data_IF_132544121931
#
_entry.id   IF_132544121931
#
_cell.length_a   1.000
_cell.length_b   1.000
_cell.length_c   1.000
_cell.angle_alpha   90.00
_cell.angle_beta   90.00
_cell.angle_gamma   90.00
#
_symmetry.space_group_name_H-M   'P 1'
#
loop_
_entity.id
_entity.type
_entity.pdbx_description
1 polymer ?
#
# COMPACT_ATOMS: atom_id res chain seq x y z
N UNK A 1 -67.14 -5.54 4.25
CA UNK A 1 -66.78 -4.74 5.52
C UNK A 1 -66.53 -5.97 6.69
N UNK A 2 -64.90 -6.28 7.01
CA UNK A 2 -64.25 -6.51 8.14
C UNK A 2 -63.26 -8.22 7.66
N UNK A 3 -62.01 -8.40 7.84
CA UNK A 3 -61.49 -7.36 8.51
C UNK A 3 -60.25 -8.64 8.70
N UNK A 4 -59.22 -8.26 7.66
CA UNK A 4 -57.74 -8.50 8.23
C UNK A 4 -57.29 -9.82 9.05
N UNK A 5 -55.94 -10.25 8.83
CA UNK A 5 -54.64 -11.47 10.01
C UNK A 5 -55.31 -12.90 9.13
N UNK A 6 -54.42 -13.67 9.18
CA UNK A 6 -53.09 -13.54 9.54
C UNK A 6 -51.83 -14.38 8.41
N UNK A 7 -51.18 -13.54 9.04
CA UNK A 7 -49.36 -13.82 9.00
C UNK A 7 -49.08 -15.24 8.99
N UNK A 8 -48.51 -16.23 8.36
CA UNK A 8 -47.39 -17.20 9.14
C UNK A 8 -46.15 -17.36 7.71
N UNK A 9 -45.21 -16.69 7.96
CA UNK A 9 -43.61 -16.76 7.26
C UNK A 9 -43.37 -18.24 6.49
N UNK A 10 -42.74 -17.86 5.20
CA UNK A 10 -42.48 -18.27 4.17
C UNK A 10 -41.33 -18.28 3.72
N UNK A 11 -40.31 -18.29 4.16
CA UNK A 11 -38.74 -18.59 3.02
C UNK A 11 -38.55 -17.22 2.52
N UNK A 12 -37.59 -16.17 3.49
CA UNK A 12 -36.34 -15.81 2.91
C UNK A 12 -35.17 -15.75 4.01
N UNK A 13 -34.73 -17.21 4.12
CA UNK A 13 -33.34 -17.43 4.77
C UNK A 13 -32.50 -16.95 4.36
N UNK A 14 -32.28 -15.23 4.66
CA UNK A 14 -31.23 -14.18 4.35
C UNK A 14 -30.21 -15.42 5.22
N UNK A 15 -28.93 -16.05 4.37
CA UNK A 15 -27.98 -16.48 4.25
C UNK A 15 -27.17 -15.47 4.84
N UNK A 16 -27.07 -15.05 6.20
CA UNK A 16 -25.90 -14.52 7.03
C UNK A 16 -24.81 -15.23 7.01
N UNK A 17 -23.69 -15.64 6.03
CA UNK A 17 -22.72 -16.13 5.99
C UNK A 17 -22.41 -14.89 6.79
N UNK A 18 -21.86 -15.16 8.31
CA UNK A 18 -21.15 -14.41 9.66
C UNK A 18 -20.05 -15.01 8.92
N UNK A 19 -19.07 -14.68 7.79
CA UNK A 19 -17.89 -14.49 7.69
C UNK A 19 -17.16 -14.21 9.68
N UNK A 20 -16.86 -15.43 10.00
CA UNK A 20 -15.73 -15.66 11.14
C UNK A 20 -14.38 -14.98 9.98
N UNK A 21 -14.04 -13.59 10.42
CA UNK A 21 -12.91 -13.02 10.23
C UNK A 21 -11.76 -14.09 11.06
N UNK A 22 -11.41 -14.75 10.00
CA UNK A 22 -10.50 -16.31 10.38
C UNK A 22 -9.20 -14.63 10.77
N UNK A 23 -8.05 -15.50 11.79
CA UNK A 23 -7.10 -15.01 12.78
C UNK A 23 -6.18 -14.22 11.26
N UNK A 24 -5.58 -12.82 11.09
CA UNK A 24 -4.50 -12.79 10.17
C UNK A 24 -3.34 -13.56 10.40
N UNK A 25 -2.78 -14.44 9.51
CA UNK A 25 -1.38 -15.17 10.10
C UNK A 25 -0.40 -14.17 8.50
N UNK A 26 0.85 -13.67 9.50
CA UNK A 26 1.70 -13.01 9.27
C UNK A 26 2.83 -14.00 9.41
N UNK A 27 3.35 -14.75 8.08
CA UNK A 27 4.86 -14.89 8.27
C UNK A 27 6.26 -13.90 8.36
N UNK A 28 7.01 -13.93 8.86
CA UNK A 28 8.23 -13.46 8.93
C UNK A 28 9.32 -14.64 8.47
N UNK A 29 9.55 -13.93 7.14
CA UNK A 29 10.06 -15.08 5.97
C UNK A 29 11.72 -14.17 6.06
N UNK A 30 12.67 -15.33 6.37
CA UNK A 30 14.22 -14.54 6.10
C UNK A 30 14.81 -15.42 6.52
N UNK A 31 16.19 -14.99 7.39
CA UNK A 31 17.68 -15.45 7.89
C UNK A 31 17.78 -15.34 9.29
N UNK A 32 19.29 -15.38 9.74
CA UNK A 32 18.99 -15.21 10.90
C UNK A 32 18.61 -13.86 12.02
N UNK A 33 18.53 -12.83 11.21
CA UNK A 33 18.02 -11.95 11.85
C UNK A 33 16.47 -12.31 11.89
N UNK A 34 16.07 -12.63 11.25
CA UNK A 34 14.82 -13.02 11.05
C UNK A 34 14.36 -14.27 12.39
N UNK A 35 15.34 -15.43 12.17
CA UNK A 35 15.15 -16.10 13.72
C UNK A 35 15.72 -15.64 14.58
N UNK A 36 16.37 -14.61 15.30
CA UNK A 36 16.56 -14.11 16.60
C UNK A 36 18.01 -14.13 16.66
N UNK A 37 18.82 -14.44 16.05
CA UNK A 37 19.97 -14.72 16.42
C UNK A 37 20.75 -13.65 17.33
N UNK A 38 20.88 -14.61 18.71
CA UNK A 38 21.31 -13.61 19.88
C UNK A 38 20.17 -12.23 20.45
N UNK A 39 19.68 -12.60 20.09
CA UNK A 39 18.02 -11.62 20.62
C UNK A 39 16.76 -12.51 20.87
N UNK A 40 15.95 -11.67 21.39
CA UNK A 40 14.49 -12.67 20.99
C UNK A 40 14.52 -11.96 20.07
N UNK A 41 13.70 -12.62 18.92
CA UNK A 41 13.23 -12.66 17.48
C UNK A 41 12.38 -11.48 17.25
N UNK A 42 12.86 -10.66 16.31
CA UNK A 42 11.54 -9.57 16.16
C UNK A 42 10.27 -10.04 15.64
N UNK A 43 9.80 -11.32 14.97
CA UNK A 43 8.19 -11.79 15.12
C UNK A 43 7.63 -11.97 16.47
N UNK A 44 8.67 -12.05 17.27
CA UNK A 44 8.18 -12.19 18.89
C UNK A 44 7.71 -11.28 19.48
N UNK A 45 8.67 -9.82 19.19
CA UNK A 45 8.33 -8.85 18.99
C UNK A 45 7.01 -8.38 18.64
N UNK A 46 6.91 -8.46 17.60
CA UNK A 46 5.74 -8.04 16.27
C UNK A 46 4.40 -8.84 17.26
N UNK A 47 4.51 -10.12 17.39
CA UNK A 47 3.13 -10.80 18.19
C UNK A 47 2.98 -10.19 18.97
N UNK A 48 4.21 -9.94 20.00
CA UNK A 48 3.61 -8.82 21.46
C UNK A 48 2.62 -7.51 21.14
N UNK A 49 3.45 -6.81 20.35
CA UNK A 49 2.37 -5.55 19.93
C UNK A 49 1.62 -5.68 19.47
N UNK A 50 0.62 -6.39 18.66
CA UNK A 50 -1.02 -7.23 18.40
C UNK A 50 -1.11 -7.25 19.59
N UNK A 51 -0.84 -8.02 20.28
CA UNK A 51 -1.50 -8.54 22.18
C UNK A 51 -2.19 -9.69 21.35
N UNK A 52 -2.26 -10.48 22.50
CA UNK A 52 -3.54 -11.68 22.16
C UNK A 52 -4.62 -11.78 21.81
N UNK A 53 -5.48 -10.71 21.98
CA UNK A 53 -6.80 -10.01 21.35
C UNK A 53 -6.93 -9.81 19.93
N UNK A 54 -6.32 -9.43 19.21
CA UNK A 54 -6.12 -9.07 18.12
C UNK A 54 -6.50 -9.92 17.09
N UNK A 55 -6.23 -11.24 17.43
CA UNK A 55 -6.76 -12.51 16.39
C UNK A 55 -5.55 -12.61 14.98
N UNK A 56 -4.33 -11.87 15.43
CA UNK A 56 -3.33 -12.08 14.42
C UNK A 56 -2.12 -13.20 15.21
N UNK A 57 -1.54 -14.19 13.67
CA UNK A 57 -0.69 -14.55 14.12
C UNK A 57 0.78 -14.61 13.33
N UNK A 58 1.53 -13.78 14.10
CA UNK A 58 2.43 -13.86 13.86
C UNK A 58 3.52 -14.66 14.15
N UNK A 59 4.07 -15.72 12.81
CA UNK A 59 4.89 -16.93 12.33
C UNK A 59 6.33 -16.27 12.03
N UNK A 60 7.25 -16.56 13.28
CA UNK A 60 9.01 -17.06 12.86
C UNK A 60 9.18 -17.87 11.84
N UNK A 61 9.10 -17.79 10.48
CA UNK A 61 9.92 -18.68 9.53
C UNK A 61 11.43 -17.75 9.06
N UNK A 62 11.95 -17.78 10.04
CA UNK A 62 13.72 -17.61 10.10
C UNK A 62 14.23 -18.67 9.76
N UNK A 63 15.47 -18.84 9.27
CA UNK A 63 16.48 -20.08 9.19
C UNK A 63 17.76 -19.02 8.85
N UNK A 64 18.37 -19.15 9.77
CA UNK A 64 20.12 -19.00 9.88
C UNK A 64 20.69 -19.65 8.74
N UNK A 65 21.83 -18.60 8.31
CA UNK A 65 22.35 -18.87 7.07
C UNK A 65 22.11 -19.15 5.66
N UNK A 66 20.37 -18.36 5.97
CA UNK A 66 19.64 -18.95 4.67
C UNK A 66 20.35 -17.40 3.25
N UNK A 67 20.76 -18.07 2.40
CA UNK A 67 20.64 -17.03 1.37
C UNK A 67 19.71 -17.03 0.59
N UNK A 68 19.77 -15.99 -0.82
CA UNK A 68 18.30 -15.88 -1.47
C UNK A 68 18.13 -16.68 -2.69
N UNK A 69 18.71 -17.58 -2.48
CA UNK A 69 18.43 -19.08 -3.75
C UNK A 69 17.98 -19.79 -3.36
N UNK A 70 18.26 -20.09 -1.62
CA UNK A 70 17.59 -20.91 -0.89
C UNK A 70 16.36 -20.59 -0.37
N UNK A 71 16.15 -19.60 -0.17
CA UNK A 71 14.84 -19.12 0.13
C UNK A 71 13.72 -19.15 -0.64
N UNK A 72 14.10 -19.06 -2.05
CA UNK A 72 13.13 -18.66 -3.11
C UNK A 72 13.23 -20.67 -3.12
N UNK A 73 13.62 -21.69 -2.73
CA UNK A 73 13.27 -23.22 -2.54
C UNK A 73 12.32 -23.22 -1.66
N UNK A 74 12.80 -22.59 -0.73
CA UNK A 74 11.96 -22.94 0.68
C UNK A 74 10.84 -22.22 0.85
N UNK A 75 10.64 -21.13 0.13
CA UNK A 75 9.27 -20.16 0.22
C UNK A 75 8.29 -21.03 0.34
N UNK A 76 7.89 -21.66 -0.81
CA UNK A 76 6.68 -22.49 -1.31
C UNK A 76 6.09 -23.63 -0.55
N UNK A 77 7.46 -23.98 0.44
CA UNK A 77 6.66 -25.08 1.64
C UNK A 77 6.27 -24.23 2.83
N UNK A 78 6.50 -23.04 3.13
CA UNK A 78 6.53 -21.83 4.14
C UNK A 78 5.03 -21.76 3.96
N UNK A 79 4.59 -21.23 2.95
CA UNK A 79 3.43 -20.92 2.33
C UNK A 79 2.40 -21.66 2.21
N UNK A 80 2.62 -23.14 1.44
CA UNK A 80 1.89 -24.50 2.05
C UNK A 80 1.32 -24.30 3.24
N UNK A 81 1.95 -24.14 3.79
CA UNK A 81 2.40 -24.75 5.88
C UNK A 81 1.46 -23.52 6.64
N UNK A 82 1.88 -22.27 5.88
CA UNK A 82 0.91 -21.68 6.80
C UNK A 82 -0.48 -20.86 6.37
N UNK A 83 -0.51 -20.68 5.43
CA UNK A 83 -1.31 -20.31 4.38
C UNK A 83 -2.09 -18.81 4.68
N UNK A 84 -0.96 -17.92 4.68
CA UNK A 84 -0.66 -16.58 5.56
C UNK A 84 -1.56 -15.60 4.43
N UNK A 85 -2.15 -14.71 4.84
CA UNK A 85 -2.15 -13.36 4.63
C UNK A 85 -1.43 -12.31 4.30
N UNK A 86 0.06 -12.27 5.08
CA UNK A 86 0.66 -11.55 4.54
C UNK A 86 2.25 -12.03 4.62
N UNK A 87 3.19 -11.98 3.75
CA UNK A 87 4.42 -12.83 3.89
C UNK A 87 5.40 -11.35 4.18
N UNK A 88 6.41 -11.35 5.38
CA UNK A 88 7.84 -9.87 5.67
C UNK A 88 8.56 -11.18 4.93
N UNK A 89 9.04 -10.44 3.99
CA UNK A 89 10.66 -11.15 2.86
C UNK A 89 11.84 -10.04 3.90
N UNK A 90 12.22 -11.03 4.63
CA UNK A 90 13.73 -9.46 5.05
C UNK A 90 14.69 -10.82 4.63
N UNK A 91 15.66 -10.81 3.12
CA UNK A 91 16.23 -11.82 3.03
C UNK A 91 17.59 -10.96 2.20
N UNK A 92 18.50 -11.54 2.16
CA UNK A 92 19.61 -10.81 1.21
C UNK A 92 21.07 -10.76 2.14
N UNK A 93 20.72 -10.45 3.25
CA UNK A 93 21.87 -10.57 4.30
C UNK A 93 23.17 -11.80 4.03
N UNK A 94 22.75 -12.97 4.22
CA UNK A 94 23.71 -13.97 3.75
C UNK A 94 24.29 -13.68 2.46
N UNK A 95 23.76 -13.33 1.39
CA UNK A 95 24.02 -12.73 -0.37
C UNK A 95 24.98 -11.63 0.10
N UNK A 96 24.96 -10.44 1.08
CA UNK A 96 25.90 -9.98 0.87
C UNK A 96 27.09 -10.45 1.56
N UNK A 97 27.02 -11.31 2.34
CA UNK A 97 28.45 -11.29 3.40
C UNK A 97 29.01 -12.98 2.00
N UNK A 98 28.80 -13.97 1.45
CA UNK A 98 29.16 -14.80 0.61
C UNK A 98 29.21 -14.35 -0.84
N UNK A 99 28.86 -12.29 -1.19
CA UNK A 99 29.20 -12.19 -2.25
C UNK A 99 28.35 -12.56 -3.80
N UNK A 100 27.07 -13.01 -3.44
CA UNK A 100 26.33 -12.88 -4.53
C UNK A 100 25.87 -11.58 -5.18
N UNK A 101 25.65 -11.46 -6.58
CA UNK A 101 25.38 -10.56 -6.87
C UNK A 101 24.13 -9.04 -6.36
N UNK A 102 24.39 -7.76 -6.47
CA UNK A 102 22.93 -7.17 -6.36
C UNK A 102 21.64 -7.67 -6.88
N UNK A 103 22.50 -7.78 -8.19
CA UNK A 103 21.24 -8.11 -9.07
C UNK A 103 20.37 -9.77 -9.01
N UNK A 104 21.49 -10.48 -8.63
CA UNK A 104 20.34 -11.91 -8.52
C UNK A 104 20.27 -11.72 -7.03
N UNK A 105 20.68 -11.03 -6.24
CA UNK A 105 19.44 -10.85 -4.49
C UNK A 105 18.01 -9.88 -5.00
N UNK A 106 18.45 -9.38 -6.01
CA UNK A 106 17.50 -8.93 -6.45
C UNK A 106 16.10 -9.65 -7.13
N UNK A 107 16.56 -10.56 -8.20
CA UNK A 107 16.08 -11.03 -9.15
C UNK A 107 15.19 -12.36 -8.17
N UNK A 108 16.02 -12.85 -7.13
CA UNK A 108 15.34 -14.29 -6.39
C UNK A 108 14.26 -13.28 -5.43
N UNK A 109 14.46 -12.29 -4.72
CA UNK A 109 13.60 -11.49 -4.02
C UNK A 109 12.39 -11.33 -5.06
N UNK A 110 12.61 -10.79 -5.95
CA UNK A 110 11.24 -10.98 -6.95
C UNK A 110 10.45 -12.17 -6.87
N UNK A 111 11.44 -13.00 -7.86
CA UNK A 111 10.79 -14.60 -7.29
C UNK A 111 10.19 -15.01 -6.28
N UNK A 112 10.52 -14.47 -4.62
CA UNK A 112 9.73 -14.67 -3.85
C UNK A 112 8.39 -13.51 -3.55
N UNK A 113 8.39 -12.79 -3.82
CA UNK A 113 7.16 -11.63 -4.13
C UNK A 113 5.99 -12.68 -4.84
N UNK A 114 7.08 -13.35 -6.11
CA UNK A 114 5.59 -13.74 -7.32
C UNK A 114 5.09 -15.00 -6.52
N UNK A 115 5.87 -15.64 -5.74
CA UNK A 115 5.20 -16.92 -5.41
C UNK A 115 4.50 -16.50 -3.98
N UNK A 116 4.85 -15.55 -3.26
CA UNK A 116 3.51 -14.94 -2.03
C UNK A 116 2.32 -14.59 -2.68
N UNK A 117 2.45 -13.99 -3.74
CA UNK A 117 1.27 -13.42 -4.88
C UNK A 117 0.50 -14.63 -5.34
N UNK A 118 1.09 -15.72 -6.08
CA UNK A 118 0.32 -16.41 -5.95
C UNK A 118 -0.01 -17.18 -5.37
N UNK A 119 0.44 -17.53 -3.91
CA UNK A 119 -0.24 -18.07 -3.51
C UNK A 119 -1.40 -17.50 -2.53
N UNK A 120 -1.91 -16.28 -3.01
CA UNK A 120 -3.11 -15.83 -2.56
C UNK A 120 -2.22 -14.02 -1.10
N UNK A 121 -1.46 -14.25 -0.95
CA UNK A 121 -0.73 -13.73 0.35
C UNK A 121 -0.36 -12.62 -0.36
N UNK A 122 -0.22 -11.22 0.80
CA UNK A 122 0.48 -9.82 -0.03
C UNK A 122 1.70 -9.68 0.60
N UNK A 123 2.99 -10.04 -0.33
CA UNK A 123 4.22 -9.62 0.18
C UNK A 123 4.47 -8.13 0.78
N UNK A 124 5.15 -8.31 1.76
CA UNK A 124 6.05 -7.01 2.39
C UNK A 124 7.82 -7.23 2.24
N UNK A 125 8.47 -6.04 1.25
CA UNK A 125 9.46 -6.83 1.58
C UNK A 125 10.40 -5.67 1.72
N UNK A 126 11.93 -5.90 3.08
CA UNK A 126 12.13 -5.87 3.66
C UNK A 126 13.72 -5.07 3.30
N UNK A 127 14.70 -4.03 3.35
CA UNK A 127 15.46 -4.02 3.02
C UNK A 127 16.78 -4.82 4.26
N UNK A 128 17.71 -4.83 3.74
CA UNK A 128 18.81 -5.61 4.93
C UNK A 128 18.96 -4.46 5.78
N UNK A 129 19.63 -5.29 6.93
CA UNK A 129 20.36 -3.99 7.64
C UNK A 129 21.72 -3.78 7.97
N UNK A 130 22.16 -2.13 8.41
CA UNK A 130 22.70 -1.96 8.19
C UNK A 130 24.48 -3.06 9.06
N UNK A 131 25.28 -2.45 8.49
CA UNK A 131 26.49 -3.27 9.21
C UNK A 131 27.77 -2.31 9.76
N UNK A 132 27.78 -2.18 10.48
CA UNK A 132 29.56 -1.54 11.32
C UNK A 132 30.66 -2.46 11.57
N UNK A 133 30.85 -3.73 11.28
CA UNK A 133 31.97 -4.52 11.25
C UNK A 133 32.71 -4.38 10.22
N UNK A 134 33.84 -4.48 10.12
CA UNK A 134 34.86 -4.33 9.17
C UNK A 134 35.20 -5.46 8.40
N UNK A 135 34.18 -6.29 8.21
CA UNK A 135 33.89 -7.82 7.36
C UNK A 135 33.69 -7.41 5.74
N UNK A 136 33.72 -6.28 5.32
CA UNK A 136 33.64 -5.74 3.94
C UNK A 136 31.70 -6.35 3.60
N UNK A 137 30.88 -6.54 4.70
CA UNK A 137 29.49 -6.61 4.54
C UNK A 137 29.04 -5.25 3.78
N UNK A 138 28.43 -4.99 2.50
CA UNK A 138 28.07 -3.71 2.43
C UNK A 138 26.52 -3.86 1.20
N UNK A 139 25.65 -3.84 2.12
CA UNK A 139 24.15 -3.98 2.45
C UNK A 139 23.58 -2.46 1.16
N UNK A 140 24.54 -1.65 1.15
CA UNK A 140 24.36 -0.15 0.59
C UNK A 140 24.40 -0.63 -0.54
N UNK A 141 24.69 -1.67 -1.28
CA UNK A 141 25.00 -1.55 -2.54
C UNK A 141 23.69 -2.71 -3.53
N UNK A 142 23.01 -3.10 -2.41
CA UNK A 142 22.03 -3.84 -2.49
C UNK A 142 20.84 -3.43 -1.80
N UNK A 143 20.36 -2.55 -1.12
CA UNK A 143 18.99 -1.81 -0.81
C UNK A 143 18.54 -1.06 -1.69
N UNK A 144 19.04 -0.13 -2.60
CA UNK A 144 18.88 0.70 -3.65
C UNK A 144 17.56 -0.65 -4.50
N UNK A 145 18.66 -1.36 -4.83
CA UNK A 145 17.82 -2.20 -6.22
C UNK A 145 16.22 -2.84 -5.25
N UNK A 146 16.31 -3.34 -4.09
CA UNK A 146 15.40 -3.76 -3.15
C UNK A 146 14.48 -3.06 -3.20
N UNK A 147 14.60 -1.46 -2.62
CA UNK A 147 14.02 -0.21 -2.80
C UNK A 147 12.92 0.06 -4.33
N UNK A 148 13.88 -0.16 -5.25
CA UNK A 148 13.44 -0.43 -6.80
C UNK A 148 12.74 -1.51 -7.05
N UNK A 149 12.82 -2.27 -6.83
CA UNK A 149 12.20 -3.38 -6.45
C UNK A 149 10.63 -2.97 -6.19
N UNK A 150 10.55 -2.52 -5.32
CA UNK A 150 9.46 -2.68 -4.52
C UNK A 150 8.27 -1.00 -5.30
N UNK A 151 9.02 -0.38 -5.76
CA UNK A 151 8.42 0.67 -6.73
C UNK A 151 7.60 0.19 -7.72
N UNK A 152 7.86 -1.07 -8.66
CA UNK A 152 6.83 -1.98 -9.41
C UNK A 152 5.73 -2.05 -8.88
N UNK A 153 4.91 -1.79 -7.59
CA UNK A 153 3.88 -1.47 -7.26
C UNK A 153 3.01 -3.48 -6.43
N UNK A 154 3.72 -4.55 -6.68
CA UNK A 154 3.55 -5.81 -6.36
C UNK A 154 3.81 -5.98 -4.98
N UNK A 155 4.42 -5.16 -4.23
CA UNK A 155 4.43 -5.61 -2.54
C UNK A 155 4.61 -3.67 -1.98
N UNK A 156 4.19 -4.10 -0.63
CA UNK A 156 4.68 -2.61 0.23
C UNK A 156 6.47 -3.25 0.44
N UNK A 157 7.14 -2.05 0.55
CA UNK A 157 8.22 -1.68 1.24
C UNK A 157 8.05 -1.50 2.73
N UNK A 158 9.00 -1.77 3.56
CA UNK A 158 9.73 -1.44 4.95
C UNK A 158 11.11 -1.09 4.77
N UNK A 159 11.70 -0.09 4.79
CA UNK A 159 13.23 0.63 4.78
C UNK A 159 13.30 -0.12 6.63
N UNK A 160 13.92 -1.08 6.67
CA UNK A 160 14.41 -1.22 7.90
C UNK A 160 15.71 -1.08 8.00
N UNK A 161 16.30 -0.95 7.24
CA UNK A 161 17.72 0.13 6.72
C UNK A 161 18.22 1.53 7.58
N UNK A 162 16.75 1.97 6.88
CA UNK A 162 16.35 3.60 7.39
C UNK A 162 16.12 3.26 8.93
N UNK A 163 15.26 3.09 9.14
CA UNK A 163 14.62 2.70 10.56
C UNK A 163 15.60 2.53 11.36
N UNK A 164 16.80 1.85 11.33
CA UNK A 164 18.22 1.57 12.20
C UNK A 164 19.33 1.96 12.48
N UNK A 165 19.55 2.20 10.97
CA UNK A 165 21.25 3.00 10.25
C UNK A 165 21.88 4.21 11.15
N UNK A 166 20.91 4.98 11.75
CA UNK A 166 21.12 6.63 12.59
C UNK A 166 21.48 5.82 14.14
N UNK A 167 21.36 4.72 14.69
CA UNK A 167 21.64 4.24 15.74
C UNK A 167 22.48 2.53 15.91
N UNK A 168 22.84 2.08 14.40
CA UNK A 168 22.73 0.47 14.64
C UNK A 168 24.29 0.64 15.25
N UNK A 169 25.09 0.85 16.07
CA UNK A 169 25.93 1.22 16.79
C UNK A 169 25.80 0.55 18.06
N UNK A 170 24.17 0.88 18.49
CA UNK A 170 23.25 0.48 19.97
C UNK A 170 22.46 -0.45 19.73
N UNK A 171 22.03 -0.90 18.34
CA UNK A 171 20.77 -1.53 18.14
C UNK A 171 21.46 -3.17 17.87
N UNK A 172 22.73 -3.28 17.64
CA UNK A 172 23.50 -4.92 17.10
C UNK A 172 23.90 -5.12 18.15
N UNK A 173 24.54 -6.55 18.03
CA UNK A 173 25.85 -7.74 19.09
C UNK A 173 27.04 -7.52 18.46
N UNK A 174 27.05 -7.65 16.84
CA UNK A 174 28.23 -8.28 16.22
C UNK A 174 28.57 -7.13 14.88
N UNK A 175 28.14 -6.36 14.79
CA UNK A 175 28.06 -5.81 13.63
C UNK A 175 26.48 -5.59 12.40
N UNK A 176 26.30 -6.85 12.64
CA UNK A 176 25.01 -7.33 11.69
C UNK A 176 24.01 -7.59 12.48
N UNK A 177 23.88 -8.78 13.64
CA UNK A 177 22.29 -9.45 14.15
C UNK A 177 22.14 -7.91 15.17
N UNK A 178 20.80 -7.63 15.08
CA UNK A 178 20.50 -6.87 16.53
C UNK A 178 20.42 -7.39 17.89
N UNK A 179 20.52 -6.36 18.77
CA UNK A 179 20.37 -6.92 19.68
C UNK A 179 18.92 -6.85 20.20
N UNK A 180 18.69 -6.86 21.34
CA UNK A 180 16.79 -6.69 22.04
C UNK A 180 16.44 -5.68 21.84
N UNK A 181 17.47 -4.11 21.62
CA UNK A 181 16.50 -3.09 21.13
C UNK A 181 16.71 -2.80 19.87
N UNK A 182 17.43 -3.11 18.56
CA UNK A 182 17.25 -3.64 18.19
C UNK A 182 16.31 -4.48 17.23
N UNK A 183 15.86 -5.82 17.61
CA UNK A 183 14.84 -6.55 17.32
C UNK A 183 13.38 -5.97 17.65
N UNK A 184 13.47 -5.17 18.65
CA UNK A 184 12.29 -4.35 19.01
C UNK A 184 11.73 -3.52 18.11
N UNK A 185 13.13 -2.59 17.17
CA UNK A 185 13.10 -1.30 16.45
C UNK A 185 12.53 -2.14 15.65
N UNK A 186 13.10 -3.00 14.96
CA UNK A 186 12.55 -3.45 13.66
C UNK A 186 11.10 -4.21 13.76
N UNK A 187 11.16 -4.93 14.76
CA UNK A 187 9.07 -5.10 14.75
C UNK A 187 8.92 -3.89 15.16
N UNK A 188 8.69 -3.20 15.76
CA UNK A 188 7.99 -1.91 15.51
C UNK A 188 7.96 -1.15 14.18
N UNK A 189 8.87 -1.52 13.62
CA UNK A 189 9.04 -0.99 11.68
C UNK A 189 7.75 -1.52 11.00
N UNK A 190 8.10 -2.72 10.90
CA UNK A 190 6.38 -4.43 10.77
C UNK A 190 5.27 -3.53 11.26
N UNK A 191 5.45 -3.43 12.31
CA UNK A 191 4.14 -2.91 13.77
C UNK A 191 3.24 -1.73 12.71
N UNK A 192 4.09 -0.82 12.63
CA UNK A 192 3.94 0.29 12.22
C UNK A 192 2.71 0.64 11.03
N UNK A 193 3.78 0.05 9.90
CA UNK A 193 3.66 0.02 8.66
C UNK A 193 2.15 -1.08 8.78
N UNK A 194 2.07 -2.54 8.84
CA UNK A 194 1.16 -3.32 9.13
C UNK A 194 -0.03 -2.75 9.51
N UNK A 195 0.26 -2.05 10.65
CA UNK A 195 -1.25 -1.81 11.65
C UNK A 195 -1.88 -0.35 10.77
N UNK A 196 -0.27 0.44 10.13
CA UNK A 196 -1.40 1.23 9.43
C UNK A 196 -1.95 0.98 8.18
N UNK A 197 -1.44 -0.19 7.34
CA UNK A 197 -1.94 -0.85 5.79
C UNK A 197 -3.04 -2.00 6.28
N UNK A 198 -3.66 -2.25 7.65
CA UNK A 198 -5.04 -3.20 8.32
C UNK A 198 -5.66 -2.26 8.45
N UNK A 199 -5.73 -1.11 9.20
CA UNK A 199 -6.30 -0.29 9.12
C UNK A 199 -6.78 0.67 7.87
N UNK A 200 -5.87 0.69 7.00
CA UNK A 200 -5.80 0.92 5.43
C UNK A 200 -6.27 -0.47 4.66
N UNK A 201 -6.73 -1.54 5.56
CA UNK A 201 -7.43 -2.44 4.71
C UNK A 201 -9.09 -2.85 5.50
N UNK A 202 -8.88 -2.01 6.10
CA UNK A 202 -10.49 -1.30 6.96
C UNK A 202 -10.60 0.16 5.99
N UNK A 203 -9.95 0.37 5.63
CA UNK A 203 -9.91 1.83 5.14
C UNK A 203 -9.05 1.86 3.64
N UNK A 204 -8.93 1.13 2.45
CA UNK A 204 -8.61 1.59 1.55
C UNK A 204 -6.80 1.42 1.40
N UNK A 205 -6.41 0.78 0.24
CA UNK A 205 -5.35 0.76 0.17
C UNK A 205 -4.50 1.75 -0.78
N UNK A 206 -3.54 2.28 -0.64
CA UNK A 206 -2.37 2.71 -1.34
C UNK A 206 -2.93 4.27 -2.12
N UNK A 207 -2.32 5.30 -0.81
CA UNK A 207 -2.72 6.57 -1.32
C UNK A 207 -3.46 6.96 -2.76
N UNK A 208 -4.50 7.02 -1.34
CA UNK A 208 -5.74 7.52 -1.66
C UNK A 208 -6.33 8.65 -1.80
N UNK A 209 -7.22 9.02 -3.15
CA UNK A 209 -8.04 10.13 -2.90
C UNK A 209 -9.02 9.97 -2.01
N UNK A 210 -9.09 9.63 -1.05
CA UNK A 210 -9.83 9.75 0.51
C UNK A 210 -11.22 10.14 0.10
N UNK A 211 -11.61 11.37 -0.20
CA UNK A 211 -12.75 11.88 -0.43
C UNK A 211 -13.58 11.37 -1.78
N UNK A 212 -12.90 10.93 -2.91
CA UNK A 212 -13.80 9.67 -4.32
C UNK A 212 -13.53 8.77 -3.75
N UNK A 213 -12.59 8.05 -2.94
CA UNK A 213 -12.94 6.78 -2.39
C UNK A 213 -14.37 6.55 -1.60
N UNK A 214 -14.49 7.55 -0.73
CA UNK A 214 -15.47 7.62 0.31
C UNK A 214 -16.51 7.45 -0.83
N UNK A 215 -17.12 8.55 -1.79
CA UNK A 215 -17.85 8.65 -2.62
C UNK A 215 -18.15 7.06 -3.71
N UNK A 216 -17.18 6.79 -4.56
CA UNK A 216 -17.31 6.11 -5.31
C UNK A 216 -17.23 4.58 -5.11
N UNK A 217 -16.66 4.38 -3.72
CA UNK A 217 -16.54 3.39 -3.18
C UNK A 217 -15.10 2.15 -3.05
N UNK A 218 -14.45 2.33 -4.21
CA UNK A 218 -13.22 1.46 -4.23
C UNK A 218 -12.24 2.47 -5.17
N UNK A 219 -10.96 2.13 -4.36
CA UNK A 219 -9.77 2.77 -5.25
C UNK A 219 -9.30 2.48 -6.56
N UNK A 220 -10.33 1.59 -6.92
CA UNK A 220 -9.92 0.85 -8.29
C UNK A 220 -11.20 1.44 -9.41
N UNK A 221 -12.07 2.15 -8.55
CA UNK A 221 -13.29 2.94 -9.97
C UNK A 221 -12.34 3.87 -10.51
N UNK A 222 -12.99 3.95 -12.36
CA UNK A 222 -12.47 4.71 -13.30
C UNK A 222 -12.05 6.41 -12.97
N UNK A 223 -13.05 6.60 -11.85
CA UNK A 223 -13.29 8.33 -11.45
C UNK A 223 -11.91 7.86 -10.21
N UNK A 224 -11.71 7.60 -9.61
CA UNK A 224 -10.49 7.93 -8.51
C UNK A 224 -9.29 7.06 -9.16
N UNK A 225 -9.21 6.74 -10.18
CA UNK A 225 -7.74 6.57 -10.98
C UNK A 225 -8.02 7.56 -11.49
N UNK A 226 -8.66 8.39 -12.40
CA UNK A 226 -8.59 9.84 -12.98
C UNK A 226 -7.93 10.84 -12.28
N UNK A 227 -8.70 10.60 -10.97
CA UNK A 227 -8.15 12.09 -10.35
C UNK A 227 -6.89 11.55 -9.15
N UNK A 228 -5.69 10.16 -8.96
CA UNK A 228 -5.14 10.03 -8.97
C UNK A 228 -3.82 10.20 -10.10
N UNK A 229 -4.36 9.71 -11.07
CA UNK A 229 -3.17 10.26 -11.97
C UNK A 229 -3.08 11.76 -12.43
N UNK A 230 -4.60 12.42 -11.88
CA UNK A 230 -4.44 13.94 -12.58
C UNK A 230 -3.58 14.29 -11.13
N UNK A 231 -3.24 14.34 -9.74
CA UNK A 231 -2.75 14.22 -9.10
C UNK A 231 -1.08 14.32 -8.90
N UNK A 232 -0.50 12.81 -9.89
CA UNK A 232 0.49 12.55 -9.86
C UNK A 232 0.95 13.63 -10.99
N UNK A 233 0.27 13.36 -12.28
CA UNK A 233 0.98 14.38 -13.56
C UNK A 233 0.91 16.05 -13.38
N UNK A 234 -0.02 16.59 -12.22
CA UNK A 234 -0.25 17.59 -12.33
C UNK A 234 0.25 18.17 -11.01
N UNK A 235 -0.72 18.02 -10.26
CA UNK A 235 -0.03 18.44 -8.13
C UNK A 235 1.36 18.37 -7.71
N UNK A 236 1.89 16.94 -7.84
CA UNK A 236 2.88 16.59 -7.52
C UNK A 236 3.86 16.99 -8.54
N UNK A 237 4.28 17.51 -9.61
CA UNK A 237 5.13 17.97 -10.38
C UNK A 237 5.44 19.16 -9.73
N UNK A 238 5.47 20.05 -8.71
CA UNK A 238 5.73 21.48 -8.13
C UNK A 238 5.45 21.05 -6.52
N UNK A 239 5.94 22.42 -6.23
CA UNK A 239 5.71 22.83 -4.59
C UNK A 239 4.58 22.88 -4.20
N UNK A 240 4.34 23.60 -4.93
CA UNK A 240 2.51 24.17 -4.58
C UNK A 240 1.58 22.86 -4.38
N UNK A 241 1.37 22.51 -5.33
CA UNK A 241 0.87 21.26 -5.79
C UNK A 241 0.82 19.73 -4.76
N UNK A 242 2.06 19.86 -4.37
CA UNK A 242 2.74 18.91 -3.57
C UNK A 242 2.21 19.49 -1.92
N UNK A 243 2.24 20.61 -1.49
CA UNK A 243 2.02 20.81 -0.85
C UNK A 243 0.50 20.89 -0.56
N UNK A 244 -0.33 21.12 -1.59
CA UNK A 244 -1.71 21.23 -1.58
C UNK A 244 -2.31 19.45 -1.40
N UNK A 245 -1.85 18.89 -2.34
CA UNK A 245 -1.63 17.37 -1.53
C UNK A 245 -1.35 17.02 -0.13
N UNK A 246 -0.82 17.29 0.54
CA UNK A 246 -0.35 16.81 1.53
C UNK A 246 -0.82 17.68 2.64
N UNK A 247 -1.67 18.83 2.53
CA UNK A 247 -2.91 19.51 3.27
C UNK A 247 -4.50 18.39 2.90
N UNK A 248 -4.28 18.08 1.66
CA UNK A 248 -5.61 17.36 1.92
C UNK A 248 -4.94 15.50 2.09
N UNK A 249 -4.23 15.11 2.24
CA UNK A 249 -3.95 13.82 2.94
C UNK A 249 -3.89 14.09 4.54
N UNK A 250 -3.31 15.08 5.03
CA UNK A 250 -3.58 15.34 6.29
C UNK A 250 -4.77 15.22 7.23
N UNK A 251 -6.03 16.75 6.10
CA UNK A 251 -7.10 16.46 6.64
C UNK A 251 -8.23 16.07 6.17
N UNK A 252 -8.22 15.13 5.29
CA UNK A 252 -9.11 14.45 4.26
C UNK A 252 -9.68 13.25 5.06
N UNK A 253 -9.14 12.29 5.55
CA UNK A 253 -9.08 11.20 5.77
C UNK A 253 -10.24 10.99 7.27
N UNK A 254 -10.67 11.71 8.36
CA UNK A 254 -11.76 11.82 8.73
C UNK A 254 -12.89 12.35 7.93
N UNK A 255 -12.95 13.20 7.27
CA UNK A 255 -13.88 14.21 6.36
C UNK A 255 -14.44 12.78 5.59
N UNK A 256 -13.54 11.88 4.94
CA UNK A 256 -13.61 10.65 4.25
C UNK A 256 -14.55 9.52 4.75
N UNK A 257 -14.26 9.34 5.94
CA UNK A 257 -14.75 8.38 7.18
C UNK A 257 -16.22 8.90 7.53
N UNK A 258 -16.33 9.93 7.38
CA UNK A 258 -18.08 10.59 7.80
C UNK A 258 -19.05 10.49 6.31
N UNK A 259 -18.22 11.02 5.00
CA UNK A 259 -18.74 10.59 3.99
C UNK A 259 -19.32 9.05 3.95
N UNK A 260 -18.06 7.97 3.42
CA UNK A 260 -18.70 6.35 3.80
C UNK A 260 -20.18 6.04 4.33
N UNK A 261 -20.10 6.53 5.57
CA UNK A 261 -21.14 6.02 6.61
C UNK A 261 -22.82 6.30 6.26
N UNK A 262 -22.43 7.36 4.43
CA UNK A 262 -23.58 8.39 4.70
C UNK A 262 -24.34 8.68 3.33
N UNK A 263 -24.87 7.61 2.46
CA UNK A 263 -25.33 7.36 1.19
C UNK A 263 -25.55 9.29 0.48
N UNK A 264 -26.19 9.77 1.24
CA UNK A 264 -26.73 11.26 0.43
C UNK A 264 -25.55 11.99 0.55
N UNK A 265 -24.49 12.14 1.68
CA UNK A 265 -23.24 12.53 1.18
C UNK A 265 -22.50 12.03 0.04
N UNK A 266 -22.25 10.86 0.10
CA UNK A 266 -21.83 10.54 -1.37
C UNK A 266 -22.29 10.49 -2.63
N UNK A 267 -23.80 10.89 -2.63
CA UNK A 267 -24.07 11.20 -3.97
C UNK A 267 -23.83 12.75 -4.07
N UNK A 268 -23.87 13.95 -2.85
CA UNK A 268 -23.60 14.87 -2.92
C UNK A 268 -22.13 15.28 -3.80
N UNK A 269 -21.35 14.37 -3.01
CA UNK A 269 -19.50 14.46 -3.33
C UNK A 269 -19.65 14.35 -4.74
N UNK A 270 -19.89 13.07 -4.80
CA UNK A 270 -19.90 12.74 -6.86
C UNK A 270 -20.52 14.15 -7.25
N UNK A 271 -21.57 14.92 -7.44
CA UNK A 271 -21.49 15.93 -7.79
C UNK A 271 -21.10 16.97 -7.54
N UNK A 272 -20.54 17.47 -6.49
CA UNK A 272 -19.35 18.43 -6.41
C UNK A 272 -18.01 18.10 -7.18
N UNK A 273 -17.92 16.57 -7.18
CA UNK A 273 -16.37 15.97 -8.18
C UNK A 273 -16.43 16.51 -9.38
N UNK A 274 -17.70 16.18 -9.60
CA UNK A 274 -17.37 16.10 -11.67
C UNK A 274 -16.85 17.04 -12.24
N UNK A 275 -17.15 18.48 -11.84
CA UNK A 275 -16.22 19.56 -12.71
C UNK A 275 -14.89 19.19 -12.71
N UNK A 276 -14.33 18.60 -11.38
CA UNK A 276 -12.78 18.32 -11.70
C UNK A 276 -12.62 17.19 -12.25
N UNK A 277 -13.83 16.28 -11.92
CA UNK A 277 -13.21 15.19 -13.13
C UNK A 277 -13.30 15.14 -14.82
N UNK A 278 -14.03 16.52 -15.15
CA UNK A 278 -14.24 16.52 -16.57
C UNK A 278 -12.99 17.66 -16.85
N UNK A 279 -12.34 18.54 -16.03
CA UNK A 279 -11.10 18.83 -15.70
C UNK A 279 -9.87 18.22 -15.89
N UNK A 280 -10.18 17.04 -15.22
CA UNK A 280 -8.79 15.82 -14.90
C UNK A 280 -8.94 15.29 -16.36
N UNK A 281 -10.13 14.63 -16.65
CA UNK A 281 -9.93 13.81 -17.90
C UNK A 281 -9.91 14.39 -18.96
N UNK A 282 -10.14 15.68 -19.28
CA UNK A 282 -9.83 16.85 -20.52
C UNK A 282 -7.96 16.73 -20.59
N UNK A 283 -7.42 17.05 -18.94
CA UNK A 283 -5.75 17.05 -18.87
C UNK A 283 -5.19 15.80 -19.52
N UNK A 284 -5.78 14.93 -19.04
CA UNK A 284 -4.71 13.47 -18.42
C UNK A 284 -4.64 12.92 -19.96
N UNK A 285 -6.60 12.60 -20.40
CA UNK A 285 -6.36 11.74 -21.43
C UNK A 285 -6.25 12.30 -23.01
N UNK A 286 -6.06 13.45 -23.14
CA UNK A 286 -5.94 14.67 -24.67
C UNK A 286 -4.73 14.61 -24.88
N UNK A 287 -3.91 15.12 -25.99
CA UNK A 287 -2.71 15.53 -25.69
C UNK A 287 -2.54 16.85 -25.91
N UNK A 288 -1.48 17.90 -25.38
CA UNK A 288 -1.87 19.26 -25.88
C UNK A 288 -2.23 20.03 -27.03
N UNK A 289 -1.99 19.00 -27.83
CA UNK A 289 -2.40 19.48 -29.46
C UNK A 289 -3.90 19.44 -29.53
N UNK A 290 -4.16 18.09 -29.19
CA UNK A 290 -5.94 18.20 -29.09
C UNK A 290 -6.47 19.13 -27.85
N UNK A 291 -5.51 19.23 -27.05
CA UNK A 291 -6.44 20.27 -26.45
C UNK A 291 -6.96 21.35 -26.98
N UNK A 292 -5.39 22.32 -27.18
CA UNK A 292 -5.69 23.51 -28.00
C UNK A 292 -6.76 23.14 -28.76
N UNK A 293 -7.01 22.14 -30.13
CA UNK A 293 -7.52 22.24 -31.22
C UNK A 293 -9.12 22.57 -29.95
N UNK A 294 -9.36 21.68 -29.37
CA UNK A 294 -10.66 21.64 -28.63
C UNK A 294 -10.92 23.14 -27.86
N UNK A 295 -9.77 23.89 -27.31
CA UNK A 295 -9.82 25.16 -26.78
C UNK A 295 -10.31 26.41 -28.25
N UNK A 296 -9.90 26.25 -28.85
CA UNK A 296 -10.42 27.06 -30.40
C UNK A 296 -11.72 26.81 -31.02
N UNK A 297 -11.61 25.84 -31.11
CA UNK A 297 -13.49 25.52 -31.36
C UNK A 297 -14.56 25.57 -30.38
N UNK A 298 -14.06 25.34 -29.22
CA UNK A 298 -15.09 25.96 -28.18
C UNK A 298 -15.09 27.61 -28.07
N UNK A 299 -13.72 28.04 -28.39
CA UNK A 299 -13.52 29.79 -28.43
C UNK A 299 -14.68 30.33 -29.73
N UNK A 300 -14.46 29.87 -30.72
CA UNK A 300 -14.86 30.07 -32.19
C UNK A 300 -16.69 30.13 -32.18
N UNK A 301 -17.25 28.65 -31.39
CA UNK A 301 -18.34 28.05 -31.34
C UNK A 301 -18.99 29.48 -30.10
N UNK A 302 -18.38 30.20 -29.14
CA UNK A 302 -19.02 30.77 -28.17
C UNK A 302 -19.05 32.67 -28.81
N UNK A 303 -17.92 32.38 -29.62
CA UNK A 303 -17.99 33.99 -30.44
C UNK A 303 -18.96 34.09 -31.49
N UNK A 304 -19.23 32.83 -32.21
CA UNK A 304 -20.82 32.88 -33.19
C UNK A 304 -21.99 33.46 -32.59
N UNK A 305 -21.90 32.15 -31.49
CA UNK A 305 -23.11 32.59 -30.17
C UNK A 305 -23.38 33.58 -29.90
N UNK A 306 -22.62 34.25 -29.22
CA UNK A 306 -22.25 35.84 -28.94
C UNK A 306 -23.05 36.63 -29.97
N UNK A 307 -22.43 36.53 -31.08
CA UNK A 307 -22.23 37.62 -32.71
C UNK A 307 -24.14 37.55 -32.81
N UNK A 308 -24.64 36.00 -32.76
CA UNK A 308 -25.93 35.79 -33.02
C UNK A 308 -26.81 36.32 -32.05
N UNK A 309 -26.81 36.17 -30.88
CA UNK A 309 -27.41 36.73 -29.97
C UNK A 309 -27.75 38.24 -29.74
N UNK A 310 -26.36 38.54 -30.03
CA UNK A 310 -26.84 40.29 -29.99
C UNK A 310 -27.21 40.55 -31.65
N UNK A 311 -27.36 39.92 -32.62
CA UNK A 311 -27.82 40.64 -33.43
C UNK A 311 -29.47 39.77 -33.75
N UNK A 312 -29.87 39.03 -32.84
CA UNK A 312 -31.42 38.68 -32.40
C UNK A 312 -31.78 40.47 -31.67
N UNK A 313 -31.18 40.69 -30.43
CA UNK A 313 -31.09 41.70 -29.75
C UNK A 313 -30.96 43.37 -30.28
N UNK A 314 -30.78 42.85 -31.43
CA UNK A 314 -30.59 44.66 -32.15
C UNK A 314 -32.03 44.39 -32.95
N UNK A 315 -32.41 43.48 -33.54
CA UNK A 315 -34.11 43.61 -33.88
C UNK A 315 -35.36 43.86 -33.39
N UNK A 316 -34.62 43.95 -32.23
CA UNK A 316 -36.16 44.26 -31.68
C UNK A 316 -35.75 45.52 -31.29
#
# INVERSE_FOLDING_TARGET
MRLFRIFSAGITAVLFIVSLSHADVIVCFGDSITAGYKATPYPTNLQNMYGSSAGTQVVNAGKGGEDTYNGVSRLGGVLSTYAPNYVVIMEGANDVMIGISPETTVFNLNNMLEQTLAAGAKPILSTITPNISSSGYQPENYNPGIINLAQGGNTTLIDTYANVVSNWSNLNVDGIHPNEAGSTTIAQGFYSQLVNNQNASSSSGGGGCFIATAAYGTVLEPQVILLKKFRDLYLLTNRLGSYFVQLYYTYSPPIADFIRQHDILRFVVRILLFPLLTVSFFLVEFSPLQQLIIAIVMFCSFGLFLARFRKQHRAN
#
